data_IF_960644061769
#
_entry.id   IF_960644061769
#
_cell.length_a   1.000
_cell.length_b   1.000
_cell.length_c   1.000
_cell.angle_alpha   90.00
_cell.angle_beta   90.00
_cell.angle_gamma   90.00
#
_symmetry.space_group_name_H-M   'P 1'
#
loop_
_entity.id
_entity.type
_entity.pdbx_description
1 polymer ?
#
# COMPACT_ATOMS: atom_id res chain seq x y z
N UNK A 1 -13.58 -13.20 30.52
CA UNK A 1 -13.53 -11.59 30.52
C UNK A 1 -14.09 -11.28 30.92
N UNK A 2 -13.68 -9.84 31.63
CA UNK A 2 -15.26 -8.96 32.46
C UNK A 2 -15.00 -7.72 31.50
N UNK A 3 -15.85 -6.90 32.03
CA UNK A 3 -16.38 -5.48 31.41
C UNK A 3 -14.96 -4.87 31.62
N UNK A 4 -14.94 -4.27 33.31
CA UNK A 4 -13.95 -3.34 33.94
C UNK A 4 -12.63 -3.46 32.76
N UNK A 5 -12.27 -5.00 33.11
CA UNK A 5 -10.83 -5.35 32.62
C UNK A 5 -10.42 -4.19 31.25
N UNK A 6 -12.05 -4.73 30.03
CA UNK A 6 -12.15 -4.15 28.74
C UNK A 6 -11.90 -2.99 28.64
N UNK A 7 -12.45 -2.26 29.59
CA UNK A 7 -13.00 -0.78 29.66
C UNK A 7 -11.77 -0.05 29.83
N UNK A 8 -10.84 -0.80 30.74
CA UNK A 8 -9.50 -0.59 31.22
C UNK A 8 -8.46 -0.69 30.08
N UNK A 9 -8.53 -1.50 29.19
CA UNK A 9 -7.53 -1.62 28.40
C UNK A 9 -7.78 -0.50 27.19
N UNK A 10 -9.16 -0.12 26.47
CA UNK A 10 -9.62 0.84 25.80
C UNK A 10 -8.93 2.30 26.65
N UNK A 11 -9.29 2.47 27.59
CA UNK A 11 -8.99 3.89 28.01
C UNK A 11 -7.62 4.34 28.52
N UNK A 12 -6.53 3.26 28.75
CA UNK A 12 -5.15 3.17 29.20
C UNK A 12 -4.44 3.05 27.55
N UNK A 13 -4.93 2.37 26.66
CA UNK A 13 -4.90 2.55 25.03
C UNK A 13 -3.74 1.43 25.07
N UNK A 14 -4.78 0.09 25.69
CA UNK A 14 -3.70 -1.31 25.50
C UNK A 14 -4.28 -1.84 24.47
N UNK A 15 -4.42 -1.48 23.66
CA UNK A 15 -5.48 -2.36 22.76
C UNK A 15 -4.49 -2.06 20.86
N UNK A 16 -4.74 -2.62 19.84
CA UNK A 16 -4.25 -2.74 18.67
C UNK A 16 -5.23 -2.61 17.95
N UNK A 17 -5.38 -1.97 16.95
CA UNK A 17 -6.01 -1.23 16.08
C UNK A 17 -5.59 -2.53 14.15
N UNK A 18 -6.07 -3.19 13.43
CA UNK A 18 -5.31 -3.01 12.13
C UNK A 18 -6.51 -2.91 11.84
N UNK A 19 -5.99 -2.47 10.28
CA UNK A 19 -6.82 -2.21 8.96
C UNK A 19 -6.94 -2.75 8.03
N UNK A 20 -7.66 -3.44 7.34
CA UNK A 20 -7.33 -4.16 6.10
C UNK A 20 -8.14 -3.34 4.67
N UNK A 21 -7.56 -3.11 3.51
CA UNK A 21 -8.18 -2.29 2.49
C UNK A 21 -8.41 -3.84 1.64
N UNK A 22 -9.31 -4.03 1.94
CA UNK A 22 -9.84 -5.97 0.52
C UNK A 22 -10.34 -4.63 -0.28
N UNK A 23 -10.44 -5.57 -1.78
CA UNK A 23 -10.80 -5.14 -2.49
C UNK A 23 -12.52 -4.75 -2.91
N UNK A 24 -13.18 -4.95 -1.99
CA UNK A 24 -14.56 -4.78 -2.14
C UNK A 24 -14.78 -4.05 -0.33
N UNK A 25 -14.03 -4.10 0.91
CA UNK A 25 -14.19 -3.67 1.76
C UNK A 25 -13.12 -3.11 2.43
N UNK A 26 -13.07 -1.95 3.02
CA UNK A 26 -11.96 -1.83 4.27
C UNK A 26 -12.85 -2.21 5.23
N UNK A 27 -11.62 -2.28 6.01
CA UNK A 27 -12.44 -3.48 7.75
C UNK A 27 -11.39 -2.71 8.63
N UNK A 28 -11.98 -2.29 9.74
CA UNK A 28 -10.97 -1.93 11.03
C UNK A 28 -11.47 -3.02 12.12
N UNK A 29 -10.62 -3.71 12.78
CA UNK A 29 -10.43 -3.95 13.98
C UNK A 29 -9.77 -3.93 15.01
N UNK A 30 -10.84 -4.02 16.22
CA UNK A 30 -9.85 -3.53 17.80
C UNK A 30 -9.48 -4.78 18.56
N UNK A 31 -8.38 -5.09 19.15
CA UNK A 31 -7.99 -6.32 19.75
C UNK A 31 -7.21 -5.52 20.97
N UNK A 32 -7.84 -6.36 22.24
CA UNK A 32 -6.95 -6.46 23.33
C UNK A 32 -6.16 -6.85 23.27
N UNK A 33 -5.14 -7.12 24.49
CA UNK A 33 -3.72 -7.43 24.59
C UNK A 33 -3.85 -9.54 24.71
N UNK A 34 -4.83 -9.54 24.71
CA UNK A 34 -5.59 -11.63 24.77
C UNK A 34 -5.98 -11.76 23.07
N UNK A 35 -5.37 -10.73 22.35
CA UNK A 35 -5.66 -10.90 21.03
C UNK A 35 -7.30 -10.90 20.87
N UNK A 36 -8.19 -10.97 21.68
CA UNK A 36 -9.47 -10.80 21.39
C UNK A 36 -10.51 -9.63 20.64
N UNK A 37 -11.07 -9.61 19.91
CA UNK A 37 -11.48 -8.99 19.18
C UNK A 37 -12.88 -7.83 20.17
N UNK A 38 -12.61 -6.23 20.18
CA UNK A 38 -13.54 -6.13 20.62
C UNK A 38 -14.68 -4.79 20.09
N UNK A 39 -13.66 -4.62 18.78
CA UNK A 39 -14.84 -3.99 18.22
C UNK A 39 -14.67 -4.53 16.63
N UNK A 40 -15.12 -4.14 15.39
CA UNK A 40 -15.02 -4.05 14.17
C UNK A 40 -16.00 -2.90 13.35
N UNK A 41 -15.24 -2.18 12.86
CA UNK A 41 -16.02 -1.30 11.84
C UNK A 41 -15.21 -1.73 10.20
N UNK A 42 -16.54 -1.07 9.14
CA UNK A 42 -16.01 -1.45 7.91
C UNK A 42 -17.32 -0.30 6.79
N UNK A 43 -16.11 -0.14 5.91
CA UNK A 43 -16.77 0.64 4.79
C UNK A 43 -16.82 -0.13 3.55
N UNK A 44 -17.64 -0.12 2.66
CA UNK A 44 -17.79 -0.62 1.62
C UNK A 44 -17.27 -0.30 0.32
N UNK A 45 -16.79 -0.46 -0.42
CA UNK A 45 -16.17 0.23 -1.49
C UNK A 45 -16.10 -1.04 -2.88
N UNK A 46 -15.76 0.17 -3.95
CA UNK A 46 -15.68 -0.57 -5.43
C UNK A 46 -14.73 -0.50 -6.31
N UNK A 47 -14.02 -0.89 -7.18
CA UNK A 47 -13.11 -0.70 -7.90
C UNK A 47 -13.93 0.01 -9.01
N UNK A 48 -13.29 0.98 -9.59
CA UNK A 48 -13.46 1.98 -10.50
C UNK A 48 -12.77 1.85 -11.79
N UNK A 49 -13.39 1.50 -13.10
CA UNK A 49 -12.38 1.78 -13.92
C UNK A 49 -12.38 3.07 -14.98
N UNK A 50 -11.52 3.78 -14.66
CA UNK A 50 -11.11 5.17 -15.21
C UNK A 50 -10.25 5.55 -16.36
N UNK A 51 -10.81 5.94 -17.61
CA UNK A 51 -9.81 6.09 -18.38
C UNK A 51 -8.78 4.70 -18.69
N UNK A 52 -9.81 3.22 -18.63
CA UNK A 52 -9.03 2.14 -19.33
C UNK A 52 -8.82 1.50 -17.83
N UNK A 53 -8.07 2.63 -16.56
CA UNK A 53 -7.59 1.92 -15.33
C UNK A 53 -8.58 1.27 -14.36
N UNK A 54 -8.03 -0.18 -13.72
CA UNK A 54 -9.00 -0.15 -12.50
C UNK A 54 -8.46 0.84 -11.51
N UNK A 55 -9.06 0.98 -10.42
CA UNK A 55 -8.72 2.23 -9.78
C UNK A 55 -9.31 2.69 -8.64
N UNK A 56 -9.20 2.65 -7.57
CA UNK A 56 -9.38 3.92 -6.37
C UNK A 56 -8.63 5.18 -6.19
N UNK A 57 -9.97 6.20 -6.08
CA UNK A 57 -9.41 7.32 -5.52
C UNK A 57 -8.32 7.61 -4.30
N UNK A 58 -7.67 8.49 -4.36
CA UNK A 58 -7.05 8.94 -2.88
C UNK A 58 -8.09 9.48 -1.79
N UNK A 59 -9.08 10.25 -2.57
CA UNK A 59 -9.89 10.18 -1.82
C UNK A 59 -10.85 9.45 -1.43
N UNK A 60 -11.42 8.17 -2.07
CA UNK A 60 -11.70 6.62 -1.61
C UNK A 60 -11.38 5.87 -0.53
N UNK A 61 -9.84 5.88 -0.81
CA UNK A 61 -9.38 5.67 0.64
C UNK A 61 -8.94 6.24 1.80
N UNK A 62 -9.28 7.17 1.58
CA UNK A 62 -8.60 8.07 2.98
C UNK A 62 -10.70 8.49 3.52
N UNK A 63 -11.63 8.72 2.75
CA UNK A 63 -13.36 8.71 3.49
C UNK A 63 -13.38 7.30 3.75
N UNK A 64 -13.08 6.07 3.28
CA UNK A 64 -12.77 4.91 4.07
C UNK A 64 -12.30 4.13 4.81
N UNK A 65 -10.81 4.98 5.24
CA UNK A 65 -10.71 4.82 6.79
C UNK A 65 -11.19 5.64 7.94
N UNK A 66 -11.67 6.95 7.60
CA UNK A 66 -12.62 7.47 8.39
C UNK A 66 -13.59 7.08 8.24
N UNK A 67 -14.41 6.16 7.53
CA UNK A 67 -16.12 5.49 7.79
C UNK A 67 -16.02 4.39 8.55
N UNK A 68 -14.78 3.84 8.47
CA UNK A 68 -14.35 2.45 8.64
C UNK A 68 -13.87 2.53 10.43
N UNK A 69 -13.63 3.22 10.25
CA UNK A 69 -12.81 3.92 12.07
C UNK A 69 -14.38 4.20 12.77
N UNK A 70 -14.91 5.63 12.00
CA UNK A 70 -16.20 6.23 12.92
C UNK A 70 -16.66 4.30 13.28
N UNK A 71 -17.34 3.63 12.13
CA UNK A 71 -18.27 2.62 12.90
C UNK A 71 -17.69 1.51 14.19
N UNK A 72 -16.45 1.31 13.97
CA UNK A 72 -15.72 0.98 14.93
C UNK A 72 -15.99 1.33 16.27
N UNK A 73 -15.62 3.12 16.60
CA UNK A 73 -15.83 3.67 17.18
C UNK A 73 -16.97 3.99 18.37
N UNK A 74 -18.07 3.48 17.13
CA UNK A 74 -19.41 3.85 17.11
C UNK A 74 -19.64 2.41 17.98
N UNK A 75 -18.93 1.42 17.94
CA UNK A 75 -19.04 -0.13 18.44
C UNK A 75 -18.80 0.16 19.76
N UNK A 76 -17.29 0.46 20.25
CA UNK A 76 -16.75 1.08 21.34
C UNK A 76 -17.56 1.40 21.99
N UNK A 77 -18.06 2.38 21.81
CA UNK A 77 -18.82 3.52 22.71
C UNK A 77 -20.21 2.69 23.05
N UNK A 78 -21.29 2.42 21.89
CA UNK A 78 -22.47 1.74 22.02
C UNK A 78 -22.00 0.52 23.04
N UNK A 79 -21.02 -0.35 23.45
CA UNK A 79 -21.04 -1.91 23.95
C UNK A 79 -20.46 -1.56 24.84
N UNK A 80 -19.34 -0.35 25.31
CA UNK A 80 -17.99 -0.50 26.41
C UNK A 80 -18.96 1.07 27.32
N UNK A 81 -20.00 2.05 26.63
CA UNK A 81 -19.91 3.48 27.37
C UNK A 81 -18.64 4.05 27.36
N UNK A 82 -17.56 3.51 26.42
CA UNK A 82 -16.61 5.04 26.33
C UNK A 82 -16.25 5.21 24.56
N UNK A 83 -15.69 6.47 25.10
CA UNK A 83 -14.86 6.96 23.45
C UNK A 83 -13.94 6.43 23.08
N UNK A 84 -13.52 5.91 21.99
CA UNK A 84 -12.00 5.60 21.60
C UNK A 84 -11.18 6.85 21.43
N UNK A 85 -10.36 7.22 21.97
CA UNK A 85 -9.07 8.15 21.97
C UNK A 85 -7.65 7.91 22.18
N UNK A 86 -7.99 6.68 22.60
CA UNK A 86 -6.49 6.50 22.24
C UNK A 86 -6.32 4.85 21.65
N UNK A 87 -5.28 4.60 20.77
CA UNK A 87 -4.91 2.95 20.37
C UNK A 87 -3.34 2.99 20.56
N UNK A 88 -3.12 1.57 21.33
CA UNK A 88 -1.21 1.31 21.15
C UNK A 88 -0.81 1.36 20.21
N UNK A 89 -1.36 0.43 19.33
CA UNK A 89 -0.23 0.65 17.72
C UNK A 89 -1.59 0.52 16.57
N UNK A 90 -1.16 0.60 16.03
CA UNK A 90 -2.33 0.29 14.50
C UNK A 90 -0.88 -0.50 13.51
N UNK A 91 -1.96 -1.91 13.14
CA UNK A 91 -0.93 -2.23 11.93
C UNK A 91 -2.16 -2.02 10.54
N UNK A 92 -1.60 -2.31 9.52
CA UNK A 92 -1.88 -2.23 8.29
C UNK A 92 -1.81 -3.30 7.33
N UNK A 93 -3.47 -3.81 6.46
CA UNK A 93 -2.76 -4.51 5.84
C UNK A 93 -3.29 -4.20 4.32
N UNK A 94 -2.97 -4.56 3.57
CA UNK A 94 -3.62 -3.87 1.79
C UNK A 94 -3.68 -5.23 0.90
N UNK A 95 -3.98 -4.46 -0.50
CA UNK A 95 -4.32 -5.35 -1.32
C UNK A 95 -3.09 -5.62 -2.14
N UNK A 96 -2.24 -6.49 -2.30
CA UNK A 96 -0.64 -6.35 -2.08
C UNK A 96 -0.54 -5.61 -3.79
N UNK A 97 0.54 -5.49 -4.35
CA UNK A 97 1.10 -5.06 -5.26
C UNK A 97 0.32 -3.43 -6.11
N UNK A 98 0.63 -2.88 -6.75
CA UNK A 98 0.07 -1.64 -7.17
C UNK A 98 0.96 -1.10 -7.77
N UNK A 99 0.74 0.55 -8.44
CA UNK A 99 1.34 1.23 -9.16
C UNK A 99 0.87 2.70 -8.58
N UNK A 100 1.41 3.20 -7.42
CA UNK A 100 1.18 4.85 -7.16
C UNK A 100 2.45 5.82 -7.15
N UNK A 101 2.49 6.51 -8.68
CA UNK A 101 3.63 7.10 -8.86
C UNK A 101 3.64 8.63 -7.88
N UNK A 102 4.52 8.97 -7.30
CA UNK A 102 4.33 10.53 -6.60
C UNK A 102 5.71 11.32 -6.76
N UNK A 103 5.40 12.61 -7.57
CA UNK A 103 6.47 13.80 -7.42
C UNK A 103 6.86 13.85 -6.02
N UNK A 104 8.03 14.96 -6.28
CA UNK A 104 8.63 15.58 -5.11
C UNK A 104 7.73 16.41 -3.73
N UNK A 105 6.38 17.25 -4.76
CA UNK A 105 5.84 17.74 -3.75
C UNK A 105 4.50 16.75 -3.07
N UNK A 106 4.54 15.46 -3.39
CA UNK A 106 3.82 14.55 -3.18
C UNK A 106 2.27 14.13 -3.74
N UNK A 107 2.40 14.76 -4.96
CA UNK A 107 1.07 14.71 -5.95
C UNK A 107 1.11 13.68 -6.71
N UNK A 108 -0.01 12.42 -6.62
CA UNK A 108 -0.33 11.54 -7.46
C UNK A 108 -0.20 12.11 -8.56
N UNK A 109 1.12 10.98 -9.87
CA UNK A 109 0.87 11.52 -10.89
C UNK A 109 0.24 10.45 -12.30
N UNK A 110 -0.31 9.29 -11.96
CA UNK A 110 -1.17 8.78 -12.62
C UNK A 110 -1.97 8.00 -11.69
N UNK A 111 -2.83 7.60 -12.25
CA UNK A 111 -4.44 6.64 -11.51
C UNK A 111 -3.32 5.61 -10.92
N UNK A 112 -4.03 5.30 -9.55
CA UNK A 112 -3.97 3.76 -9.34
C UNK A 112 -4.00 2.92 -10.03
N UNK A 113 -2.74 2.59 -10.05
CA UNK A 113 -2.80 1.16 -11.08
C UNK A 113 -3.00 -0.01 -9.73
N UNK A 114 -3.93 -0.88 -10.29
CA UNK A 114 -4.39 -2.14 -8.72
C UNK A 114 -3.86 -3.20 -9.62
N UNK A 115 -3.93 -4.56 -9.06
CA UNK A 115 -4.00 -5.47 -9.01
C UNK A 115 -4.69 -6.14 -10.61
N UNK A 116 -5.78 -5.47 -10.57
CA UNK A 116 -6.45 -5.82 -11.44
C UNK A 116 -6.37 -5.91 -13.04
N UNK A 117 -5.10 -4.76 -12.87
CA UNK A 117 -4.77 -4.29 -14.55
C UNK A 117 -3.61 -4.88 -15.09
N UNK A 118 -4.42 -5.45 -16.48
CA UNK A 118 -3.40 -6.91 -16.97
C UNK A 118 -2.69 -6.13 -18.07
N UNK A 119 -1.85 -4.72 -17.78
CA UNK A 119 -1.80 -3.72 -19.43
C UNK A 119 -0.30 -4.09 -19.31
N UNK A 120 0.61 -4.80 -18.76
CA UNK A 120 2.18 -4.54 -18.34
C UNK A 120 2.93 -6.15 -19.29
N UNK A 121 1.92 -6.80 -19.94
CA UNK A 121 2.71 -7.63 -20.38
C UNK A 121 4.07 -8.08 -21.09
N UNK A 122 4.16 -6.89 -22.18
CA UNK A 122 5.27 -7.08 -22.66
C UNK A 122 6.11 -6.44 -21.31
N UNK A 123 6.12 -5.24 -20.49
CA UNK A 123 7.24 -5.32 -20.02
C UNK A 123 7.19 -6.50 -18.44
N UNK A 124 6.75 -7.33 -18.52
CA UNK A 124 6.83 -8.61 -17.17
C UNK A 124 7.25 -9.28 -18.38
N UNK A 125 7.39 -9.69 -19.48
CA UNK A 125 7.72 -10.69 -20.34
C UNK A 125 9.22 -10.19 -20.16
N UNK A 126 10.29 -8.96 -20.26
CA UNK A 126 11.06 -8.65 -21.23
C UNK A 126 11.86 -8.56 -19.63
N UNK A 127 11.36 -8.33 -18.29
CA UNK A 127 11.64 -8.06 -17.36
C UNK A 127 12.22 -9.52 -16.62
N UNK A 128 10.98 -10.56 -16.52
CA UNK A 128 11.38 -12.13 -16.36
C UNK A 128 12.66 -12.22 -17.21
N UNK A 129 12.65 -12.21 -18.18
CA UNK A 129 14.25 -12.90 -19.05
C UNK A 129 15.31 -11.75 -18.73
N UNK A 130 15.39 -10.41 -18.66
CA UNK A 130 16.41 -9.72 -17.76
C UNK A 130 16.67 -10.06 -16.70
N UNK A 131 15.81 -10.56 -15.29
CA UNK A 131 16.25 -10.86 -14.03
C UNK A 131 16.33 -12.32 -14.15
N UNK A 132 16.10 -13.05 -15.18
CA UNK A 132 15.71 -14.55 -15.55
C UNK A 132 15.16 -15.14 -13.89
N UNK A 133 14.24 -14.61 -13.56
CA UNK A 133 12.80 -14.92 -12.80
C UNK A 133 11.80 -14.15 -13.30
N UNK A 134 10.70 -14.69 -12.73
CA UNK A 134 9.35 -14.76 -12.84
C UNK A 134 9.20 -13.12 -12.87
N UNK A 135 8.48 -12.38 -13.09
CA UNK A 135 8.63 -10.77 -13.08
C UNK A 135 6.65 -11.04 -13.05
N UNK A 136 5.66 -11.23 -12.14
CA UNK A 136 4.04 -11.11 -12.66
C UNK A 136 3.62 -9.34 -13.31
N UNK A 137 2.64 -9.25 -13.84
CA UNK A 137 2.33 -8.47 -14.35
C UNK A 137 1.48 -7.33 -13.39
N UNK A 138 1.35 -7.63 -12.44
CA UNK A 138 0.90 -7.00 -11.13
C UNK A 138 1.77 -6.16 -10.54
N UNK A 139 2.87 -6.82 -10.71
CA UNK A 139 4.20 -5.93 -10.01
C UNK A 139 4.26 -4.37 -10.19
N UNK A 140 4.35 -3.94 -8.92
CA UNK A 140 4.97 -2.09 -9.45
C UNK A 140 6.20 -2.35 -10.51
N UNK A 141 7.12 -2.79 -10.42
CA UNK A 141 7.80 -2.91 -11.35
C UNK A 141 7.47 -2.98 -12.45
N UNK A 142 6.92 -3.71 -13.58
CA UNK A 142 5.98 -4.20 -14.40
C UNK A 142 5.01 -3.13 -14.98
N UNK A 143 4.50 -2.24 -14.12
CA UNK A 143 3.86 -0.87 -14.53
C UNK A 143 4.96 0.08 -14.50
N UNK A 144 5.40 0.27 -13.54
CA UNK A 144 6.68 1.15 -13.87
C UNK A 144 7.42 0.85 -15.20
N UNK A 145 7.96 -0.35 -15.66
CA UNK A 145 8.28 -0.70 -17.15
C UNK A 145 7.74 -0.45 -18.48
N UNK A 146 6.43 -0.53 -18.00
CA UNK A 146 5.20 -0.84 -19.43
C UNK A 146 5.32 0.88 -19.49
N UNK A 147 5.04 1.75 -18.37
CA UNK A 147 4.89 3.46 -18.61
C UNK A 147 6.25 4.31 -18.90
N UNK A 148 6.98 3.27 -18.97
CA UNK A 148 8.59 3.71 -19.82
C UNK A 148 8.56 3.27 -21.17
N UNK A 149 8.05 2.16 -21.41
CA UNK A 149 7.92 1.66 -22.62
C UNK A 149 6.76 2.79 -23.70
N UNK A 150 5.70 2.50 -22.80
CA UNK A 150 4.50 3.48 -23.14
C UNK A 150 4.89 4.83 -23.50
N UNK A 151 6.11 5.65 -22.97
CA UNK A 151 6.58 7.00 -23.20
C UNK A 151 5.69 7.63 -22.26
N UNK A 152 4.92 7.54 -21.41
CA UNK A 152 3.82 8.02 -20.58
C UNK A 152 4.72 9.16 -19.65
N UNK A 153 4.61 10.98 -19.81
CA UNK A 153 5.25 11.66 -19.32
C UNK A 153 5.08 11.95 -17.94
N UNK A 154 4.52 11.14 -17.25
CA UNK A 154 4.88 11.39 -15.65
C UNK A 154 6.09 10.77 -15.50
N UNK A 155 6.58 9.17 -16.11
CA UNK A 155 7.63 8.59 -15.80
C UNK A 155 9.12 9.42 -15.31
N UNK A 156 9.41 10.56 -16.26
CA UNK A 156 10.64 11.46 -15.32
C UNK A 156 10.17 11.94 -14.15
N UNK A 157 9.13 12.65 -13.54
CA UNK A 157 8.78 13.06 -12.84
C UNK A 157 8.64 12.57 -11.25
N UNK A 158 8.44 10.85 -11.51
CA UNK A 158 8.43 9.98 -10.42
C UNK A 158 9.36 10.64 -9.18
N UNK A 159 9.17 10.25 -8.16
CA UNK A 159 10.08 10.97 -6.95
C UNK A 159 9.58 9.90 -5.36
N UNK A 160 8.53 8.88 -5.74
CA UNK A 160 8.42 8.15 -4.54
C UNK A 160 7.27 7.06 -5.92
N UNK A 161 7.62 5.78 -5.77
CA UNK A 161 6.57 5.10 -6.16
C UNK A 161 6.51 3.63 -4.78
N UNK A 162 4.85 3.44 -4.54
CA UNK A 162 5.04 2.99 -3.52
C UNK A 162 3.82 2.13 -4.03
N UNK A 163 2.95 1.67 -3.14
CA UNK A 163 1.34 0.76 -3.22
C UNK A 163 0.79 1.10 -1.98
N UNK A 164 -0.46 0.45 -2.17
CA UNK A 164 -1.49 1.41 -1.36
C UNK A 164 -1.20 1.13 0.36
N UNK A 165 -0.61 -0.53 0.70
CA UNK A 165 0.01 0.17 1.84
C UNK A 165 0.83 1.34 2.36
N UNK A 166 1.88 0.90 1.44
CA UNK A 166 2.92 2.11 1.86
C UNK A 166 2.13 3.56 2.14
N UNK A 167 1.86 4.13 0.82
CA UNK A 167 0.81 5.05 0.94
C UNK A 167 0.19 5.91 2.18
N UNK A 168 -0.46 4.80 3.03
CA UNK A 168 -1.38 5.10 4.01
C UNK A 168 -0.64 5.02 5.20
N UNK A 169 0.54 4.22 4.74
CA UNK A 169 1.53 4.07 6.03
C UNK A 169 2.11 5.79 6.29
N UNK A 170 2.69 6.18 4.82
CA UNK A 170 3.45 7.12 4.78
C UNK A 170 2.66 8.63 4.89
N UNK A 171 1.35 8.84 4.69
CA UNK A 171 0.22 9.84 5.26
C UNK A 171 -0.25 9.76 6.41
N UNK A 172 0.00 8.68 7.13
CA UNK A 172 -0.11 8.47 8.94
C UNK A 172 1.00 8.71 9.86
N UNK A 173 2.67 8.38 9.31
CA UNK A 173 3.36 8.69 10.06
C UNK A 173 4.38 9.39 9.51
N UNK A 174 4.28 10.04 8.03
CA UNK A 174 5.35 11.07 7.43
C UNK A 174 6.53 10.12 6.73
N UNK A 175 6.62 8.51 7.02
CA UNK A 175 7.85 8.12 6.50
C UNK A 175 7.54 7.09 5.54
N UNK A 176 8.22 7.57 4.49
CA UNK A 176 8.46 6.44 3.17
C UNK A 176 8.72 5.30 3.15
N UNK A 177 8.44 4.58 3.76
CA UNK A 177 8.99 3.06 4.36
C UNK A 177 7.95 1.96 3.74
N UNK A 178 8.42 1.05 3.93
CA UNK A 178 7.47 -0.47 3.52
C UNK A 178 7.65 -1.35 4.05
N UNK A 179 6.78 -2.49 4.58
CA UNK A 179 7.49 -3.86 5.01
C UNK A 179 8.05 -4.82 3.86
N UNK A 180 9.26 -5.60 4.40
CA UNK A 180 9.90 -6.27 3.47
C UNK A 180 8.74 -7.37 2.74
N UNK A 181 7.92 -7.92 2.92
CA UNK A 181 6.83 -8.88 2.42
C UNK A 181 5.74 -8.20 1.77
N UNK A 182 5.70 -6.72 1.80
CA UNK A 182 5.23 -6.01 0.55
C UNK A 182 5.81 -5.46 -0.34
N UNK A 183 6.87 -4.68 -0.02
CA UNK A 183 8.10 -4.71 -1.15
C UNK A 183 8.39 -5.95 -2.08
N UNK A 184 8.72 -6.86 -1.50
CA UNK A 184 8.88 -8.13 -2.73
C UNK A 184 7.75 -8.45 -3.68
N UNK A 185 6.19 -7.66 -3.72
CA UNK A 185 5.42 -7.26 -4.90
C UNK A 185 5.48 -6.57 -5.13
N UNK A 186 6.64 -4.98 -5.22
CA UNK A 186 6.77 -3.84 -5.62
C UNK A 186 8.44 -4.79 -6.85
N UNK A 187 9.13 -5.07 -6.76
CA UNK A 187 10.61 -5.65 -7.16
C UNK A 187 11.40 -6.57 -6.21
N UNK A 188 12.18 -7.63 -6.77
CA UNK A 188 12.73 -8.63 -6.26
C UNK A 188 13.49 -8.07 -5.11
N UNK A 189 13.20 -9.23 -4.31
CA UNK A 189 13.95 -9.02 -2.45
C UNK A 189 15.06 -10.39 -2.75
N UNK A 190 16.30 -9.53 -1.82
CA UNK A 190 17.30 -10.84 -1.39
C UNK A 190 16.81 -11.33 -0.21
N UNK A 191 16.39 -12.59 -0.22
CA UNK A 191 16.32 -13.14 1.04
C UNK A 191 16.96 -12.94 2.38
N UNK A 192 18.52 -12.48 2.11
CA UNK A 192 19.44 -12.89 2.90
C UNK A 192 19.59 -11.78 3.54
N UNK A 193 18.92 -10.35 2.89
CA UNK A 193 19.72 -9.48 3.47
C UNK A 193 17.76 -8.82 3.94
N UNK A 194 17.23 -9.21 2.85
CA UNK A 194 15.81 -8.31 3.09
C UNK A 194 15.79 -7.17 2.23
N UNK A 195 16.35 -7.02 1.51
CA UNK A 195 16.59 -5.62 0.70
C UNK A 195 16.31 -5.94 -0.73
N UNK A 196 15.78 -4.99 -1.66
CA UNK A 196 15.89 -4.78 -3.05
C UNK A 196 17.42 -6.02 -3.35
N UNK A 197 16.77 -6.58 -4.47
CA UNK A 197 18.24 -7.45 -4.77
C UNK A 197 19.13 -6.42 -5.61
N UNK A 198 20.01 -5.98 -5.53
CA UNK A 198 21.18 -4.92 -6.25
C UNK A 198 21.36 -5.28 -6.97
N UNK A 199 21.60 -6.36 -7.72
CA UNK A 199 22.53 -6.88 -9.30
C UNK A 199 20.81 -6.98 -10.53
N UNK A 200 20.17 -7.05 -9.80
CA UNK A 200 18.51 -6.96 -10.96
C UNK A 200 18.38 -5.00 -11.05
N UNK A 201 18.42 -4.64 -9.47
CA UNK A 201 18.47 -2.87 -9.71
C UNK A 201 19.67 -2.54 -10.55
N UNK A 202 20.30 -2.94 -10.29
CA UNK A 202 21.46 -2.64 -11.59
C UNK A 202 21.16 -3.05 -12.97
N UNK A 203 20.82 -4.04 -12.97
CA UNK A 203 20.34 -4.39 -14.48
C UNK A 203 19.10 -4.03 -15.02
N UNK A 204 18.23 -3.32 -14.15
CA UNK A 204 17.26 -2.49 -14.29
C UNK A 204 17.78 -1.38 -14.75
N UNK A 205 18.40 -0.20 -13.44
CA UNK A 205 18.93 0.88 -14.00
C UNK A 205 19.52 1.40 -15.43
N UNK A 206 20.46 -0.03 -16.24
CA UNK A 206 21.29 -0.46 -17.23
C UNK A 206 20.31 -0.43 -17.92
N UNK A 207 18.92 -0.94 -18.52
CA UNK A 207 18.13 -1.40 -19.31
C UNK A 207 17.23 0.40 -19.49
N UNK A 208 17.18 0.71 -18.64
CA UNK A 208 16.51 2.70 -18.92
C UNK A 208 17.17 3.33 -19.09
N UNK A 209 19.06 3.57 -18.60
CA UNK A 209 19.85 4.75 -19.10
C UNK A 209 19.52 5.54 -20.46
N UNK A 210 19.12 4.45 -21.46
CA UNK A 210 19.06 5.74 -22.80
C UNK A 210 17.76 6.57 -22.42
N UNK A 211 17.26 6.64 -21.30
CA UNK A 211 16.20 7.83 -21.23
C UNK A 211 16.50 8.50 -20.49
N UNK A 212 17.73 8.75 -20.02
CA UNK A 212 17.73 9.71 -19.06
C UNK A 212 17.42 10.17 -18.02
N UNK A 213 16.67 9.24 -17.42
CA UNK A 213 16.09 9.61 -16.48
C UNK A 213 16.65 10.23 -15.38
N UNK A 214 15.36 11.17 -14.13
CA UNK A 214 16.30 12.58 -13.38
C UNK A 214 16.24 11.39 -12.26
N UNK A 215 16.35 10.11 -11.97
CA UNK A 215 16.31 9.32 -10.79
C UNK A 215 16.71 7.47 -11.70
N UNK A 216 17.14 7.03 -10.11
CA UNK A 216 17.93 6.22 -10.60
C UNK A 216 16.45 5.04 -9.62
N UNK A 217 16.44 3.64 -9.94
CA UNK A 217 15.34 2.78 -9.32
C UNK A 217 15.26 2.87 -7.36
N UNK A 218 16.26 2.58 -7.40
CA UNK A 218 16.30 2.90 -5.67
C UNK A 218 16.13 3.71 -4.73
N UNK A 219 16.37 5.39 -6.03
CA UNK A 219 16.12 6.28 -5.24
C UNK A 219 14.46 6.93 -4.67
N UNK A 220 13.53 6.08 -5.62
CA UNK A 220 12.18 6.63 -6.26
C UNK A 220 11.49 5.24 -5.10
N UNK A 221 11.99 3.81 -4.81
CA UNK A 221 11.29 3.27 -3.78
C UNK A 221 11.40 3.28 -2.58
N UNK A 222 10.53 2.50 -1.71
CA UNK A 222 10.69 3.09 -0.55
C UNK A 222 12.04 1.95 0.45
#
# INVERSE_FOLDING_TARGET
MNDAQIKSWISSGKTALGIEFGSTRIKSVLIGPDHSVLAIGGHSWENQLVNGVWTYSLDAIWNGIQDSYADLARQVETQYGLKLTTIGSIGLSAMMHGYLPFDGEGKLLAEFRTWRNSMTAQAAGELTELFGQNIPERWSIAHLDQAILNGEDHVPQIRFLTTLEGYVHWQLTGRKVLGVGEGSGMFPVDPATCQYDAAMVEKFNARVAKYNFPWKLIDILP
#
